data_IF_990986736046
#
_entry.id   IF_990986736046
#
_cell.length_a   1.000
_cell.length_b   1.000
_cell.length_c   1.000
_cell.angle_alpha   90.00
_cell.angle_beta   90.00
_cell.angle_gamma   90.00
#
_symmetry.space_group_name_H-M   'P 1'
#
loop_
_entity.id
_entity.type
_entity.pdbx_description
1 polymer ?
#
# COMPACT_ATOMS: atom_id res chain seq x y z
N UNK A 1 44.04 19.86 -5.99
CA UNK A 1 42.97 18.92 -6.06
C UNK A 1 42.14 19.41 -4.74
N UNK A 2 41.09 19.56 -4.45
CA UNK A 2 40.28 19.92 -3.42
C UNK A 2 40.20 18.72 -2.21
N UNK A 3 40.75 19.67 -1.23
CA UNK A 3 40.92 18.24 0.17
C UNK A 3 38.96 17.13 0.33
N UNK A 4 38.92 16.14 1.01
CA UNK A 4 37.66 15.79 1.09
C UNK A 4 36.95 16.94 2.20
N UNK A 5 36.13 16.88 1.93
CA UNK A 5 34.93 18.18 2.83
C UNK A 5 34.52 17.99 3.76
N UNK A 6 34.81 16.10 4.36
CA UNK A 6 34.47 15.29 5.51
C UNK A 6 36.09 14.63 5.90
N UNK A 7 36.27 14.74 7.37
CA UNK A 7 37.43 14.33 7.94
C UNK A 7 36.62 13.10 8.78
N UNK A 8 37.11 11.89 8.07
CA UNK A 8 36.68 10.25 8.95
C UNK A 8 36.67 10.12 10.43
N UNK A 9 35.59 10.01 11.20
CA UNK A 9 35.58 9.67 11.82
C UNK A 9 35.11 11.56 13.00
N UNK A 10 35.53 12.57 12.27
CA UNK A 10 35.08 13.77 13.31
C UNK A 10 33.94 14.56 12.61
N UNK A 11 33.39 13.80 11.19
CA UNK A 11 32.43 14.74 10.31
C UNK A 11 32.32 15.62 9.10
N UNK A 12 32.01 16.30 8.30
CA UNK A 12 31.82 17.28 7.69
C UNK A 12 32.64 18.80 8.44
N UNK A 13 33.27 19.29 7.32
CA UNK A 13 33.86 20.18 7.71
C UNK A 13 32.88 21.50 8.59
N UNK A 14 31.62 21.42 8.31
CA UNK A 14 30.52 22.09 8.86
C UNK A 14 29.99 21.79 10.30
N UNK A 15 30.31 20.42 10.21
CA UNK A 15 29.90 19.81 11.65
C UNK A 15 30.57 20.56 12.91
N UNK A 16 29.79 19.94 14.07
CA UNK A 16 30.71 21.37 15.72
C UNK A 16 31.00 19.89 16.49
N UNK A 17 31.95 20.09 17.03
CA UNK A 17 32.52 19.50 18.38
C UNK A 17 32.31 19.88 19.53
N UNK A 18 32.08 18.78 20.65
CA UNK A 18 31.79 19.42 22.13
C UNK A 18 32.85 18.74 22.93
N UNK A 19 33.06 19.21 23.76
CA UNK A 19 33.68 18.72 24.88
C UNK A 19 33.35 18.19 25.69
N UNK A 20 33.33 17.01 26.03
CA UNK A 20 32.93 15.90 27.24
C UNK A 20 32.26 16.82 28.33
N UNK A 21 31.01 16.90 28.82
CA UNK A 21 30.80 17.79 29.90
C UNK A 21 31.93 16.79 31.42
N UNK A 22 32.34 17.84 32.72
CA UNK A 22 32.56 17.33 33.59
C UNK A 22 34.15 16.51 33.57
N UNK A 23 34.83 16.29 32.41
CA UNK A 23 36.04 15.82 32.18
C UNK A 23 37.04 15.94 32.64
N UNK A 24 37.72 15.34 33.15
CA UNK A 24 38.86 15.42 34.47
C UNK A 24 40.09 15.40 33.62
N UNK A 25 40.25 16.77 33.00
CA UNK A 25 41.14 16.80 32.04
C UNK A 25 42.90 16.60 32.91
N UNK A 26 43.34 16.63 34.35
CA UNK A 26 44.52 15.98 34.61
C UNK A 26 44.09 14.48 34.41
N UNK A 27 43.23 13.75 34.01
CA UNK A 27 43.88 11.94 34.34
C UNK A 27 44.10 11.60 32.48
N UNK A 28 43.44 13.07 31.53
CA UNK A 28 43.84 12.75 30.64
C UNK A 28 45.40 13.18 30.10
N UNK A 29 46.23 12.87 29.77
CA UNK A 29 47.67 12.40 29.65
C UNK A 29 47.75 13.19 27.93
N UNK A 30 46.97 14.51 27.72
CA UNK A 30 47.33 15.57 26.56
C UNK A 30 48.64 16.47 26.71
N UNK A 31 49.23 16.17 25.40
CA UNK A 31 50.36 17.18 25.44
C UNK A 31 49.81 18.49 24.70
N UNK A 32 50.83 19.71 24.96
CA UNK A 32 50.27 20.86 25.09
C UNK A 32 49.74 21.05 23.40
N UNK A 33 49.61 20.51 22.48
CA UNK A 33 49.15 20.83 21.61
C UNK A 33 47.73 20.49 21.80
N UNK A 34 47.30 19.16 22.62
CA UNK A 34 45.92 18.62 22.82
C UNK A 34 45.48 19.55 23.52
N UNK A 35 46.05 20.25 24.59
CA UNK A 35 45.31 20.87 25.44
C UNK A 35 45.21 22.38 25.05
N UNK A 36 46.21 23.28 23.95
CA UNK A 36 45.71 24.09 23.12
C UNK A 36 44.50 24.20 22.09
N UNK A 37 44.43 22.76 21.48
CA UNK A 37 43.36 22.69 20.34
C UNK A 37 42.00 22.24 21.06
N UNK A 38 41.97 21.27 22.64
CA UNK A 38 40.77 21.47 23.85
C UNK A 38 40.01 22.59 23.74
N UNK A 39 41.28 23.50 23.92
CA UNK A 39 40.58 25.17 24.16
C UNK A 39 40.13 25.78 23.45
N UNK A 40 40.39 25.62 22.04
CA UNK A 40 40.03 26.01 20.94
C UNK A 40 38.33 25.63 20.79
N UNK A 41 37.81 24.76 21.42
CA UNK A 41 36.42 23.91 21.06
C UNK A 41 36.07 23.75 22.15
N UNK A 42 36.61 24.88 22.92
CA UNK A 42 35.86 25.24 24.68
C UNK A 42 34.81 24.26 25.06
N UNK A 43 33.42 24.18 24.42
CA UNK A 43 31.95 23.95 25.37
C UNK A 43 31.93 23.88 24.17
N UNK A 44 31.27 23.88 22.89
CA UNK A 44 30.80 23.29 21.36
C UNK A 44 31.34 24.64 19.93
N UNK A 45 32.08 23.77 19.16
CA UNK A 45 32.43 24.88 17.89
C UNK A 45 32.50 24.36 16.80
N UNK A 46 32.44 24.80 15.90
CA UNK A 46 32.40 24.51 14.37
C UNK A 46 33.70 23.64 14.01
N UNK A 47 34.26 22.46 13.18
CA UNK A 47 35.27 21.95 12.60
C UNK A 47 36.32 23.26 12.18
N UNK A 48 35.47 23.66 11.02
CA UNK A 48 36.22 24.55 10.33
C UNK A 48 36.71 25.82 10.99
N UNK A 49 35.93 26.45 12.27
CA UNK A 49 36.36 27.60 12.58
C UNK A 49 37.98 26.82 13.85
N UNK A 50 37.38 25.94 14.29
CA UNK A 50 38.79 25.43 15.02
C UNK A 50 40.21 25.45 14.35
N UNK A 51 39.74 24.39 12.80
CA UNK A 51 40.71 23.96 12.03
C UNK A 51 41.65 26.16 11.65
N UNK A 52 40.61 26.81 11.12
CA UNK A 52 41.02 28.60 10.75
C UNK A 52 41.82 29.06 12.54
N UNK A 53 41.23 28.93 13.56
CA UNK A 53 41.91 29.04 14.67
C UNK A 53 43.33 28.45 15.28
N UNK A 54 43.22 27.39 14.67
CA UNK A 54 44.63 26.90 15.46
C UNK A 54 45.94 27.29 14.34
N UNK A 55 46.92 27.52 15.37
CA UNK A 55 48.58 27.91 14.86
C UNK A 55 49.29 26.91 14.39
N UNK A 56 48.81 25.30 14.85
CA UNK A 56 49.43 23.99 14.23
C UNK A 56 49.31 24.38 12.65
N UNK A 57 48.86 24.50 11.94
CA UNK A 57 48.35 24.33 10.63
C UNK A 57 46.78 22.79 10.66
N UNK A 58 46.35 23.33 9.29
CA UNK A 58 45.71 22.22 9.15
C UNK A 58 45.52 20.66 9.82
N UNK A 59 46.77 20.21 8.74
CA UNK A 59 46.22 18.62 9.18
C UNK A 59 46.92 18.58 9.89
N UNK A 60 47.61 19.16 11.03
CA UNK A 60 48.08 18.45 12.21
C UNK A 60 47.16 18.76 13.59
N UNK A 61 46.02 20.01 12.82
CA UNK A 61 45.13 20.09 13.86
C UNK A 61 43.77 19.08 14.07
N UNK A 62 43.51 18.52 12.79
CA UNK A 62 42.91 16.90 12.10
C UNK A 62 43.81 16.50 13.34
N UNK A 63 44.68 15.89 12.77
CA UNK A 63 45.67 15.09 13.60
C UNK A 63 45.22 15.10 15.27
N UNK A 64 45.39 15.91 15.47
CA UNK A 64 44.70 16.58 17.32
C UNK A 64 43.55 16.33 17.53
N UNK A 65 42.65 16.39 16.93
CA UNK A 65 41.23 16.94 16.63
C UNK A 65 40.97 15.01 16.64
N UNK A 66 41.63 13.96 15.84
CA UNK A 66 41.37 12.79 16.09
C UNK A 66 42.25 12.30 17.44
N UNK A 67 42.93 12.32 17.95
CA UNK A 67 43.49 12.18 18.95
C UNK A 67 42.60 12.33 20.28
N UNK A 68 42.11 13.84 20.48
CA UNK A 68 41.60 13.95 21.64
C UNK A 68 40.04 13.31 21.46
N UNK A 69 39.77 13.00 20.40
CA UNK A 69 38.35 11.84 19.85
C UNK A 69 38.90 10.78 20.77
N UNK A 70 39.85 9.88 20.18
CA UNK A 70 40.03 8.68 20.77
C UNK A 70 40.38 8.47 22.27
N UNK A 71 40.92 9.47 22.50
CA UNK A 71 40.99 10.06 24.42
C UNK A 71 39.66 10.52 24.85
N UNK A 72 38.46 10.29 24.39
CA UNK A 72 37.42 10.45 24.46
C UNK A 72 36.80 11.92 24.78
N UNK A 73 37.83 12.76 24.71
CA UNK A 73 38.02 14.50 25.52
C UNK A 73 36.87 15.21 24.86
N UNK A 74 36.98 15.05 23.44
CA UNK A 74 35.58 15.30 22.38
C UNK A 74 34.92 14.73 21.52
N UNK A 75 33.94 15.13 21.27
CA UNK A 75 32.66 14.19 20.79
C UNK A 75 31.92 15.05 19.68
N UNK A 76 31.94 14.31 18.22
CA UNK A 76 30.44 14.59 17.62
C UNK A 76 29.31 15.40 18.01
N UNK A 77 28.83 16.72 17.69
CA UNK A 77 27.98 17.50 18.40
C UNK A 77 26.81 18.21 17.23
N UNK A 78 25.52 18.24 17.39
CA UNK A 78 24.47 18.95 16.99
C UNK A 78 24.17 20.19 17.54
N UNK A 79 24.59 21.19 17.25
CA UNK A 79 24.31 22.94 17.57
C UNK A 79 22.31 23.14 17.06
N UNK A 80 21.62 22.88 17.50
CA UNK A 80 19.97 23.25 17.42
C UNK A 80 20.07 24.69 17.39
N UNK A 81 19.89 25.76 16.30
CA UNK A 81 20.17 27.33 16.51
C UNK A 81 18.60 27.57 17.44
N UNK A 82 19.45 27.85 18.29
CA UNK A 82 18.21 28.76 19.66
C UNK A 82 17.57 29.53 19.22
N UNK A 83 16.48 29.62 18.26
CA UNK A 83 15.18 30.31 17.65
C UNK A 83 14.58 30.00 16.23
N UNK A 84 15.16 28.88 16.08
CA UNK A 84 14.24 27.80 15.55
C UNK A 84 13.41 27.20 16.00
N UNK A 85 11.68 27.11 15.90
CA UNK A 85 10.78 26.26 16.43
C UNK A 85 11.90 24.84 16.38
N UNK A 86 11.78 24.09 17.74
CA UNK A 86 12.59 22.81 17.61
C UNK A 86 12.10 21.71 16.83
N UNK A 87 12.38 20.90 15.80
CA UNK A 87 11.76 19.75 14.93
C UNK A 87 10.79 18.90 15.94
N UNK A 88 9.45 18.96 16.09
CA UNK A 88 8.84 18.46 16.87
C UNK A 88 8.77 16.89 16.79
N UNK A 89 9.80 15.89 16.75
CA UNK A 89 9.95 14.64 16.65
C UNK A 89 8.92 13.95 18.25
N UNK A 90 7.79 14.00 17.81
CA UNK A 90 6.67 14.12 18.88
C UNK A 90 6.97 12.83 19.72
N UNK A 91 7.29 12.87 20.83
CA UNK A 91 7.30 11.64 21.40
C UNK A 91 6.79 10.84 21.52
N UNK A 92 5.02 10.83 21.09
CA UNK A 92 4.42 9.81 20.09
C UNK A 92 4.60 9.03 19.36
N UNK A 93 5.56 9.28 17.99
CA UNK A 93 5.99 9.06 17.16
C UNK A 93 6.70 8.05 17.66
N UNK A 94 7.40 7.95 18.39
CA UNK A 94 8.65 7.02 19.45
C UNK A 94 7.90 6.22 20.81
N UNK A 95 6.59 6.27 20.92
CA UNK A 95 6.29 5.69 21.92
C UNK A 95 5.56 4.21 21.19
N UNK A 96 6.06 3.06 21.78
CA UNK A 96 6.06 1.67 22.02
C UNK A 96 4.39 1.18 21.78
N UNK A 97 3.63 1.59 20.26
CA UNK A 97 2.08 1.47 20.25
C UNK A 97 2.08 0.33 18.63
N UNK A 98 0.50 -0.26 19.15
CA UNK A 98 0.13 -1.15 18.28
C UNK A 98 -0.18 -0.37 16.58
N UNK A 99 0.25 0.67 16.36
CA UNK A 99 0.03 1.65 14.71
C UNK A 99 1.15 1.72 14.19
N UNK A 100 1.17 1.87 12.68
CA UNK A 100 2.30 2.02 11.93
C UNK A 100 2.37 3.15 12.13
N UNK A 101 3.78 3.67 11.77
CA UNK A 101 4.46 4.74 11.82
C UNK A 101 3.97 5.68 11.45
N UNK A 102 3.87 5.55 9.71
CA UNK A 102 2.65 6.60 9.19
C UNK A 102 1.50 7.20 9.71
N UNK A 103 1.01 6.35 10.21
CA UNK A 103 -0.52 6.30 11.21
C UNK A 103 -0.27 6.98 11.77
N UNK A 104 0.60 6.93 13.20
CA UNK A 104 1.03 8.00 14.03
C UNK A 104 1.02 9.19 13.20
N UNK A 105 2.10 9.40 12.72
CA UNK A 105 2.60 10.94 11.78
C UNK A 105 1.02 11.46 11.74
N UNK A 106 0.14 10.53 10.52
CA UNK A 106 -1.41 11.01 10.33
C UNK A 106 -2.23 11.19 11.14
N UNK A 107 -2.46 10.50 12.38
CA UNK A 107 -2.96 11.73 13.82
C UNK A 107 -2.40 12.16 14.46
N UNK A 108 -1.10 12.50 14.64
CA UNK A 108 -0.50 14.00 14.75
C UNK A 108 -0.50 14.90 14.10
N UNK A 109 -0.57 14.86 12.77
CA UNK A 109 -0.77 16.23 12.02
C UNK A 109 -2.08 16.61 11.88
N UNK A 110 -2.90 15.59 11.83
CA UNK A 110 -4.55 15.97 11.75
C UNK A 110 -5.11 16.26 13.07
N UNK A 111 -4.74 16.04 14.60
CA UNK A 111 -5.02 16.48 15.82
C UNK A 111 -4.40 17.85 15.87
N UNK A 112 -3.21 17.51 15.46
CA UNK A 112 -2.51 19.60 15.50
C UNK A 112 -3.61 20.52 15.05
N UNK A 113 -4.18 19.91 13.35
CA UNK A 113 -4.83 20.41 12.97
C UNK A 113 -5.96 20.76 13.09
N UNK A 114 -6.91 20.38 13.69
CA UNK A 114 -8.58 20.25 14.22
C UNK A 114 -8.73 21.73 14.79
N UNK A 115 -8.45 22.70 15.26
CA UNK A 115 -8.57 23.74 15.43
C UNK A 115 -8.55 24.55 15.23
N UNK A 116 -8.07 24.76 13.58
CA UNK A 116 -8.05 25.79 12.58
C UNK A 116 -8.55 24.74 11.10
N UNK A 117 -8.86 24.20 11.72
CA UNK A 117 -9.64 23.39 10.41
C UNK A 117 -11.78 23.75 10.26
N UNK A 118 -12.02 24.19 8.70
CA UNK A 118 -13.26 24.39 9.40
C UNK A 118 -14.08 23.38 9.03
N UNK A 119 -15.65 23.20 9.55
CA UNK A 119 -16.27 21.68 9.57
C UNK A 119 -16.51 21.43 8.18
N UNK A 120 -16.47 22.13 7.15
CA UNK A 120 -15.90 21.08 5.95
C UNK A 120 -14.57 20.26 5.50
N UNK A 121 -13.81 21.32 5.78
CA UNK A 121 -11.99 20.96 5.70
C UNK A 121 -12.08 19.27 6.56
N UNK A 122 -12.40 19.75 8.21
CA UNK A 122 -12.42 18.55 9.08
C UNK A 122 -12.94 17.01 8.43
N UNK A 123 -13.84 17.45 7.34
CA UNK A 123 -14.24 16.05 6.88
C UNK A 123 -13.86 15.76 5.23
N UNK A 124 -12.76 16.62 5.08
CA UNK A 124 -12.07 16.44 3.58
C UNK A 124 -12.84 16.67 2.55
N UNK A 125 -13.95 17.84 3.10
CA UNK A 125 -15.00 18.45 1.77
C UNK A 125 -15.06 19.97 1.71
N UNK A 126 -15.46 20.04 0.59
CA UNK A 126 -15.65 21.32 -0.05
C UNK A 126 -16.36 22.65 0.56
N UNK A 127 -16.62 23.80 0.79
CA UNK A 127 -17.84 24.52 1.07
C UNK A 127 -18.86 24.41 -0.07
N UNK A 128 -20.13 23.97 0.29
CA UNK A 128 -21.31 23.69 -0.38
C UNK A 128 -21.45 22.28 -0.80
N UNK A 129 -20.93 21.34 -0.19
CA UNK A 129 -21.09 19.57 -0.10
C UNK A 129 -22.52 19.62 -0.25
N UNK A 130 -23.28 18.58 -0.54
CA UNK A 130 -24.60 18.23 -0.13
C UNK A 130 -24.34 17.11 1.06
N UNK A 131 -25.90 17.39 1.66
CA UNK A 131 -25.68 16.17 3.14
C UNK A 131 -25.35 14.82 2.71
N UNK A 132 -25.75 14.69 1.46
CA UNK A 132 -25.27 13.09 1.20
C UNK A 132 -23.91 12.95 1.21
N UNK A 133 -23.07 13.66 0.65
CA UNK A 133 -21.67 13.56 0.72
C UNK A 133 -21.03 13.79 1.81
N UNK A 134 -21.89 14.80 2.96
CA UNK A 134 -21.41 15.00 4.28
C UNK A 134 -21.59 14.27 5.15
N UNK A 135 -22.87 13.43 4.96
CA UNK A 135 -22.77 12.24 5.52
C UNK A 135 -22.01 10.48 4.94
N UNK A 136 -21.62 10.39 3.85
CA UNK A 136 -20.68 9.56 3.23
C UNK A 136 -19.61 9.49 3.57
N UNK A 137 -18.86 11.15 3.58
CA UNK A 137 -17.31 11.67 4.32
C UNK A 137 -17.08 11.21 5.96
N UNK A 138 -18.35 11.88 6.28
CA UNK A 138 -18.43 11.20 7.96
C UNK A 138 -18.15 9.42 8.59
N UNK A 139 -19.03 9.01 8.12
CA UNK A 139 -18.86 7.38 8.01
C UNK A 139 -17.46 6.52 7.74
N UNK A 140 -17.04 7.46 6.51
CA UNK A 140 -15.67 6.97 5.90
C UNK A 140 -14.85 7.57 7.15
N UNK A 141 -14.95 8.57 7.23
CA UNK A 141 -13.37 9.33 8.75
C UNK A 141 -14.13 8.51 10.13
N UNK A 142 -15.56 8.47 10.16
CA UNK A 142 -15.77 7.36 11.88
C UNK A 142 -14.85 6.23 11.54
N UNK A 143 -14.99 5.40 10.59
CA UNK A 143 -14.37 3.91 10.08
C UNK A 143 -12.82 3.98 10.10
N UNK A 144 -12.02 5.62 10.16
CA UNK A 144 -10.66 5.50 9.84
C UNK A 144 -10.60 5.80 11.26
N UNK A 145 -10.95 6.51 12.48
CA UNK A 145 -10.37 6.89 13.51
C UNK A 145 -11.21 7.35 14.48
N UNK A 146 -12.17 5.96 14.60
CA UNK A 146 -13.04 5.59 16.01
C UNK A 146 -12.03 4.47 16.83
N UNK A 147 -11.91 4.26 17.79
CA UNK A 147 -10.99 3.93 19.00
C UNK A 147 -11.49 2.59 18.94
N UNK A 148 -12.30 2.35 18.99
CA UNK A 148 -13.01 0.39 18.85
C UNK A 148 -12.59 -0.06 17.51
N UNK A 149 -12.26 0.22 16.62
CA UNK A 149 -11.73 -0.45 15.59
C UNK A 149 -10.12 -1.46 15.85
N UNK A 150 -9.38 -0.84 17.11
CA UNK A 150 -8.22 -0.94 17.81
C UNK A 150 -8.69 -1.80 18.92
N UNK A 151 -10.01 -2.64 19.39
CA UNK A 151 -10.05 -2.89 20.71
C UNK A 151 -9.05 -4.67 20.55
N UNK A 152 -7.99 -4.41 21.84
CA UNK A 152 -7.15 -5.68 22.12
C UNK A 152 -5.95 -5.13 21.78
N UNK A 153 -5.52 -3.65 21.04
CA UNK A 153 -4.26 -3.02 21.02
C UNK A 153 -4.23 -1.97 21.80
N UNK A 154 -2.38 -1.85 22.00
CA UNK A 154 -1.82 -1.01 22.83
C UNK A 154 -1.77 0.23 21.82
N UNK A 155 -2.57 1.37 22.16
CA UNK A 155 -2.85 2.66 21.54
C UNK A 155 -1.88 3.75 22.17
N UNK A 156 -1.48 3.42 23.50
CA UNK A 156 -0.94 4.65 24.34
C UNK A 156 -1.75 6.02 24.19
N UNK A 157 -0.64 7.16 24.15
CA UNK A 157 -1.42 8.39 24.03
C UNK A 157 -2.32 8.62 22.67
N UNK A 158 -2.07 7.75 21.76
CA UNK A 158 -3.18 8.06 20.76
C UNK A 158 -4.43 7.75 20.60
N UNK A 159 -4.91 6.97 21.96
CA UNK A 159 -6.33 6.59 22.04
C UNK A 159 -7.01 7.90 22.21
N UNK A 160 -6.49 9.19 22.64
CA UNK A 160 -6.95 10.46 23.23
C UNK A 160 -7.03 11.38 22.36
N UNK A 161 -5.71 11.10 21.85
CA UNK A 161 -5.71 11.70 20.22
C UNK A 161 -7.38 11.42 19.10
N UNK A 162 -7.28 9.84 19.20
CA UNK A 162 -8.18 9.43 18.18
C UNK A 162 -9.61 9.95 18.52
N UNK A 163 -9.96 9.96 20.19
CA UNK A 163 -11.11 10.39 20.80
C UNK A 163 -11.40 12.03 20.80
N UNK A 164 -10.59 13.00 20.10
CA UNK A 164 -10.55 14.07 20.18
C UNK A 164 -10.71 14.02 18.75
N UNK A 165 -10.02 13.55 17.54
CA UNK A 165 -10.59 13.97 16.53
C UNK A 165 -12.11 13.39 16.07
N UNK A 166 -12.53 12.41 16.65
CA UNK A 166 -13.12 11.69 16.49
C UNK A 166 -14.73 12.64 16.90
N UNK A 167 -14.63 13.48 18.12
CA UNK A 167 -15.46 14.26 18.31
C UNK A 167 -15.64 15.28 17.79
N UNK A 168 -14.06 16.21 16.90
CA UNK A 168 -14.68 17.06 15.67
C UNK A 168 -14.99 16.72 14.79
N UNK A 169 -15.00 15.63 14.24
CA UNK A 169 -15.72 14.68 12.83
C UNK A 169 -17.19 14.86 13.37
N UNK A 170 -17.58 14.52 14.55
CA UNK A 170 -19.09 14.46 15.04
C UNK A 170 -19.59 15.73 14.87
N UNK A 171 -18.81 16.78 15.61
CA UNK A 171 -19.26 18.24 15.95
C UNK A 171 -19.74 18.81 14.56
N UNK A 172 -18.29 18.61 13.60
CA UNK A 172 -18.82 18.77 12.13
C UNK A 172 -19.53 18.29 11.19
N UNK A 173 -19.77 17.15 11.09
CA UNK A 173 -21.16 16.61 10.98
C UNK A 173 -22.66 17.18 11.32
N UNK A 174 -22.55 17.09 12.54
CA UNK A 174 -23.84 17.41 13.48
C UNK A 174 -24.87 18.79 13.11
N UNK A 175 -23.48 19.74 12.72
CA UNK A 175 -23.45 20.84 12.17
C UNK A 175 -24.46 20.84 10.69
N UNK A 176 -23.41 20.16 10.02
CA UNK A 176 -23.54 20.64 8.57
C UNK A 176 -25.01 19.62 8.39
N UNK A 177 -25.40 18.65 8.87
CA UNK A 177 -26.32 18.08 8.43
C UNK A 177 -27.43 18.59 9.07
N UNK A 178 -27.70 19.48 9.70
CA UNK A 178 -29.45 20.12 10.40
C UNK A 178 -29.02 21.45 9.60
N UNK A 179 -29.93 21.99 8.42
CA UNK A 179 -30.42 22.98 8.15
C UNK A 179 -29.80 24.41 8.32
N UNK A 180 -30.99 24.04 9.88
CA UNK A 180 -30.55 25.55 10.24
C UNK A 180 -29.57 25.82 11.43
N UNK A 181 -28.46 24.73 11.34
CA UNK A 181 -27.19 25.03 12.12
C UNK A 181 -25.77 25.02 10.98
N UNK A 182 -26.21 24.41 9.49
CA UNK A 182 -25.38 24.66 8.87
C UNK A 182 -25.58 26.27 8.17
N UNK A 183 -26.57 26.84 8.24
CA UNK A 183 -27.02 28.24 7.69
C UNK A 183 -26.88 29.29 8.36
N UNK A 184 -26.49 29.03 10.05
CA UNK A 184 -26.06 29.50 10.73
C UNK A 184 -24.47 29.45 11.56
N UNK A 185 -23.74 28.81 10.60
CA UNK A 185 -22.43 27.96 10.79
C UNK A 185 -21.70 29.26 9.28
N UNK A 186 -22.45 28.87 8.57
CA UNK A 186 -22.21 29.73 7.37
C UNK A 186 -22.44 31.64 7.77
N UNK A 187 -23.24 31.98 8.27
CA UNK A 187 -23.67 33.36 8.69
C UNK A 187 -22.59 33.75 9.65
N UNK A 188 -22.11 33.09 10.54
CA UNK A 188 -20.98 33.19 11.32
C UNK A 188 -19.45 33.03 9.98
N UNK A 189 -19.60 32.62 9.48
CA UNK A 189 -18.26 32.46 8.30
C UNK A 189 -18.71 32.79 6.89
N UNK A 190 -18.95 33.94 6.78
CA UNK A 190 -18.99 34.49 5.11
C UNK A 190 -18.03 34.62 4.45
N UNK A 191 -16.74 33.66 4.53
CA UNK A 191 -16.13 34.00 3.20
C UNK A 191 -16.45 32.07 3.03
N UNK A 192 -16.90 31.27 3.73
CA UNK A 192 -17.76 30.03 3.69
C UNK A 192 -18.67 30.05 2.77
N UNK A 193 -19.59 30.66 3.25
CA UNK A 193 -21.13 31.33 2.66
C UNK A 193 -20.55 31.83 1.14
N UNK A 194 -19.33 32.41 1.01
CA UNK A 194 -19.56 33.40 -0.29
C UNK A 194 -18.77 31.73 -1.16
N UNK A 195 -18.40 31.43 -0.55
CA UNK A 195 -17.74 29.60 -0.99
C UNK A 195 -18.48 28.51 -1.46
N UNK A 196 -19.88 28.72 -0.36
CA UNK A 196 -21.11 27.70 -0.68
C UNK A 196 -21.87 28.27 -2.07
N UNK A 197 -22.07 29.33 -1.84
CA UNK A 197 -22.95 30.47 -3.07
C UNK A 197 -22.19 29.98 -4.33
N UNK A 198 -20.75 29.96 -4.65
CA UNK A 198 -20.17 29.81 -5.33
C UNK A 198 -20.19 28.19 -6.11
N UNK A 199 -20.44 27.37 -5.56
CA UNK A 199 -20.31 26.44 -5.76
C UNK A 199 -21.79 25.57 -6.10
N UNK A 200 -22.61 26.23 -5.68
CA UNK A 200 -23.98 25.77 -5.97
C UNK A 200 -23.86 25.66 -7.16
N UNK A 201 -24.66 25.09 -8.09
CA UNK A 201 -24.93 24.69 -9.36
C UNK A 201 -25.97 26.32 -10.00
N UNK A 202 -25.94 26.82 -11.03
CA UNK A 202 -26.79 27.72 -11.58
C UNK A 202 -28.04 26.89 -11.86
N UNK A 203 -29.23 27.87 -11.02
CA UNK A 203 -30.77 27.01 -11.13
C UNK A 203 -31.02 26.50 -12.35
N UNK A 204 -31.97 26.04 -12.89
CA UNK A 204 -32.65 25.24 -14.01
C UNK A 204 -33.43 26.52 -14.53
N UNK A 205 -32.87 26.21 -15.80
CA UNK A 205 -33.62 27.51 -16.96
C UNK A 205 -34.68 27.42 -16.64
N UNK A 206 -35.25 28.79 -16.81
CA UNK A 206 -36.84 28.46 -16.74
C UNK A 206 -37.31 28.41 -18.14
N UNK A 207 -38.39 27.34 -18.23
CA UNK A 207 -39.35 26.67 -18.94
C UNK A 207 -39.31 27.59 -20.32
N UNK A 208 -38.87 26.97 -21.46
CA UNK A 208 -39.33 28.12 -22.82
C UNK A 208 -41.07 28.52 -21.97
N UNK A 209 -41.05 30.02 -22.63
CA UNK A 209 -42.53 30.14 -22.68
C UNK A 209 -43.60 29.73 -23.67
N UNK A 210 -44.62 29.60 -23.20
CA UNK A 210 -45.62 28.57 -24.15
C UNK A 210 -45.79 29.27 -25.85
N UNK A 211 -45.54 28.62 -26.43
CA UNK A 211 -45.49 28.89 -28.06
C UNK A 211 -46.86 30.04 -28.46
N UNK A 212 -46.30 31.52 -28.94
CA UNK A 212 -47.10 31.86 -29.47
C UNK A 212 -48.12 31.26 -30.57
N UNK A 213 -49.13 31.34 -30.88
CA UNK A 213 -49.71 30.66 -31.93
C UNK A 213 -49.23 30.93 -33.23
N UNK A 214 -49.00 31.22 -34.10
CA UNK A 214 -48.64 31.70 -35.46
C UNK A 214 -49.37 32.30 -36.05
N UNK A 215 -49.56 33.76 -36.46
CA UNK A 215 -50.15 34.06 -36.92
C UNK A 215 -49.93 34.20 -38.70
N UNK A 216 -51.03 32.82 -39.33
CA UNK A 216 -50.90 32.61 -40.72
C UNK A 216 -51.31 33.98 -41.71
N UNK A 217 -50.59 34.14 -42.24
CA UNK A 217 -51.35 35.17 -43.37
C UNK A 217 -52.46 34.83 -44.33
N UNK A 218 -53.47 36.03 -44.48
CA UNK A 218 -54.69 35.13 -44.86
C UNK A 218 -55.01 35.43 -46.38
N UNK A 219 -55.67 34.38 -46.51
CA UNK A 219 -56.30 34.01 -48.12
C UNK A 219 -57.50 34.89 -49.02
N UNK A 220 -57.17 35.13 -50.63
CA UNK A 220 -58.01 35.16 -50.55
C UNK A 220 -59.41 34.42 -51.35
N UNK A 221 -60.28 35.96 -51.67
CA UNK A 221 -61.78 34.94 -51.27
C UNK A 221 -62.31 34.01 -52.58
N UNK A 222 -62.78 32.81 -51.93
CA UNK A 222 -63.57 31.79 -52.46
C UNK A 222 -64.87 32.08 -54.03
N UNK A 223 -64.67 30.76 -55.06
CA UNK A 223 -65.84 30.14 -55.18
C UNK A 223 -65.91 28.61 -55.25
N UNK A 224 -67.60 28.21 -54.77
CA UNK A 224 -68.34 27.35 -54.54
C UNK A 224 -67.79 25.87 -55.44
N UNK A 225 -67.92 24.92 -54.59
CA UNK A 225 -69.69 24.26 -53.95
C UNK A 225 -69.60 23.14 -53.14
N UNK A 226 -70.62 22.42 -52.72
CA UNK A 226 -70.83 21.32 -51.67
C UNK A 226 -70.99 20.34 -52.36
N UNK A 227 -71.89 18.99 -51.38
CA UNK A 227 -71.64 18.56 -50.09
C UNK A 227 -70.94 17.30 -49.69
N UNK A 228 -70.91 16.16 -49.35
CA UNK A 228 -72.29 16.25 -47.70
C UNK A 228 -71.41 15.06 -46.44
N UNK A 229 -71.21 13.72 -46.61
CA UNK A 229 -72.11 12.88 -45.35
C UNK A 229 -71.77 11.57 -45.41
N UNK A 230 -71.92 10.98 -44.67
CA UNK A 230 -71.88 10.44 -42.70
C UNK A 230 -70.70 9.69 -42.48
N UNK A 231 -70.92 9.76 -40.96
CA UNK A 231 -70.09 8.93 -40.12
C UNK A 231 -70.50 7.53 -39.51
N UNK A 232 -69.92 6.73 -38.97
CA UNK A 232 -70.81 6.20 -37.43
C UNK A 232 -69.11 5.50 -36.75
N UNK A 233 -69.61 5.68 -35.42
CA UNK A 233 -68.68 5.03 -33.68
C UNK A 233 -69.32 3.61 -33.72
N UNK A 234 -68.87 2.98 -32.60
CA UNK A 234 -67.67 2.99 -31.46
C UNK A 234 -67.05 1.84 -31.50
N UNK A 235 -67.01 0.56 -30.43
CA UNK A 235 -66.91 0.53 -29.17
C UNK A 235 -65.40 0.10 -28.66
N UNK A 236 -65.61 -0.58 -27.16
CA UNK A 236 -64.28 -0.90 -26.42
C UNK A 236 -64.31 -2.30 -26.02
N UNK A 237 -63.28 -2.99 -25.64
CA UNK A 237 -63.29 -4.40 -24.62
C UNK A 237 -62.26 -5.56 -25.01
N UNK A 238 -61.05 -5.36 -23.95
CA UNK A 238 -60.95 -6.17 -22.39
C UNK A 238 -60.11 -7.43 -22.35
N UNK A 239 -60.08 -7.79 -21.08
CA UNK A 239 -59.31 -9.19 -20.53
C UNK A 239 -57.80 -9.52 -20.71
N UNK A 240 -57.25 -10.36 -20.01
CA UNK A 240 -56.15 -10.63 -19.24
C UNK A 240 -55.56 -11.89 -19.48
N UNK A 241 -54.51 -12.66 -18.71
CA UNK A 241 -53.43 -13.61 -19.28
C UNK A 241 -53.16 -14.99 -18.86
N UNK A 242 -52.61 -15.25 -18.44
CA UNK A 242 -51.01 -15.79 -19.04
C UNK A 242 -50.27 -16.76 -19.98
N UNK A 243 -49.12 -17.10 -20.11
CA UNK A 243 -48.13 -17.84 -19.77
C UNK A 243 -46.93 -17.84 -20.13
N UNK A 244 -46.09 -18.74 -19.49
CA UNK A 244 -44.55 -19.21 -20.07
C UNK A 244 -44.58 -20.24 -20.05
N UNK A 245 -43.46 -21.69 -20.56
CA UNK A 245 -42.16 -20.57 -20.41
C UNK A 245 -40.90 -21.41 -21.35
N UNK A 246 -39.92 -20.81 -21.57
CA UNK A 246 -38.22 -21.58 -22.10
C UNK A 246 -38.47 -23.06 -22.26
N UNK A 247 -37.61 -23.78 -22.84
CA UNK A 247 -36.05 -23.32 -23.06
C UNK A 247 -35.52 -23.94 -24.29
N UNK A 248 -33.80 -23.62 -24.56
CA UNK A 248 -32.88 -24.41 -25.04
C UNK A 248 -32.47 -23.25 -26.71
N UNK A 249 -31.32 -23.58 -27.25
CA UNK A 249 -29.81 -23.94 -26.76
C UNK A 249 -29.21 -24.06 -27.64
N UNK A 250 -27.63 -23.55 -27.95
CA UNK A 250 -26.40 -24.42 -28.56
C UNK A 250 -26.41 -24.31 -30.35
N UNK A 251 -24.96 -23.55 -30.29
CA UNK A 251 -24.77 -24.24 -32.12
C UNK A 251 -24.37 -22.65 -32.80
N UNK A 252 -24.09 -22.11 -33.51
CA UNK A 252 -22.20 -21.89 -33.59
C UNK A 252 -21.76 -22.21 -35.20
N UNK A 253 -21.41 -21.11 -35.60
CA UNK A 253 -20.74 -21.03 -36.88
C UNK A 253 -20.84 -21.41 -37.98
N UNK A 254 -20.62 -20.54 -38.79
CA UNK A 254 -19.88 -20.80 -40.66
C UNK A 254 -20.73 -20.76 -42.04
N UNK A 255 -20.19 -19.47 -42.48
CA UNK A 255 -19.90 -19.26 -43.91
C UNK A 255 -20.81 -19.62 -44.85
N UNK A 256 -20.80 -18.73 -46.07
CA UNK A 256 -21.74 -18.21 -47.19
C UNK A 256 -21.68 -18.79 -48.33
N UNK A 257 -21.66 -18.33 -49.33
CA UNK A 257 -21.78 -17.42 -50.35
C UNK A 257 -22.52 -17.18 -51.03
N UNK A 258 -21.87 -15.55 -52.30
CA UNK A 258 -22.67 -14.89 -54.00
C UNK A 258 -24.14 -15.47 -53.83
N UNK A 259 -24.68 -14.35 -54.95
CA UNK A 259 -24.46 -14.02 -55.75
C UNK A 259 -24.93 -12.47 -56.26
N UNK A 260 -24.07 -11.98 -57.82
CA UNK A 260 -24.87 -10.39 -58.33
C UNK A 260 -25.77 -11.14 -59.34
N UNK A 261 -26.56 -10.08 -59.89
CA UNK A 261 -26.39 -8.76 -60.79
C UNK A 261 -27.55 -8.14 -61.14
N UNK A 262 -26.74 -6.84 -61.42
CA UNK A 262 -27.40 -6.14 -62.92
C UNK A 262 -27.18 -4.44 -62.67
N UNK A 263 -26.71 -3.73 -63.87
CA UNK A 263 -26.06 -2.88 -64.04
C UNK A 263 -27.00 -2.15 -65.67
N UNK A 264 -26.74 -0.90 -66.10
CA UNK A 264 -26.20 0.42 -66.01
C UNK A 264 -27.37 1.40 -66.26
N UNK A 265 -27.36 2.59 -66.28
CA UNK A 265 -26.69 3.33 -67.88
C UNK A 265 -25.60 4.22 -67.33
N UNK A 266 -25.01 5.40 -68.60
CA UNK A 266 -24.15 5.08 -69.25
C UNK A 266 -23.61 6.88 -69.48
N UNK A 267 -22.37 7.02 -70.16
CA UNK A 267 -21.25 7.62 -70.32
C UNK A 267 -21.51 8.60 -71.27
N UNK A 268 -20.60 10.16 -70.76
CA UNK A 268 -20.47 11.07 -71.58
C UNK A 268 -18.82 11.51 -71.33
N UNK A 269 -18.14 11.53 -72.27
CA UNK A 269 -16.71 11.66 -72.23
C UNK A 269 -15.79 13.46 -72.02
N UNK A 270 -14.49 13.00 -71.44
CA UNK A 270 -13.80 13.91 -71.39
C UNK A 270 -12.33 13.45 -71.26
N UNK A 271 -11.40 13.99 -72.23
CA UNK A 271 -10.13 12.79 -72.68
C UNK A 271 -8.89 12.94 -71.58
N UNK A 272 -7.97 12.23 -71.51
CA UNK A 272 -6.39 12.49 -71.12
C UNK A 272 -6.02 13.26 -70.01
N UNK A 273 -5.19 12.49 -69.14
CA UNK A 273 -3.89 12.14 -69.36
C UNK A 273 -3.34 10.99 -68.56
N UNK A 274 -2.90 9.77 -68.66
CA UNK A 274 -2.56 8.54 -67.78
C UNK A 274 -0.64 8.99 -67.60
N UNK A 275 0.13 9.76 -66.85
CA UNK A 275 1.54 9.23 -66.28
C UNK A 275 2.10 8.03 -65.92
N UNK A 276 3.04 7.52 -66.67
CA UNK A 276 3.25 6.45 -66.43
C UNK A 276 4.25 5.92 -65.27
N UNK A 277 4.24 4.60 -64.57
CA UNK A 277 4.81 4.43 -63.38
C UNK A 277 6.24 5.05 -63.69
N UNK A 278 6.79 5.49 -62.49
CA UNK A 278 8.08 5.74 -62.60
C UNK A 278 9.35 4.94 -61.86
N UNK A 279 10.40 4.81 -61.81
CA UNK A 279 11.57 3.62 -61.45
C UNK A 279 11.19 3.72 -59.93
N UNK A 280 11.84 3.07 -59.18
CA UNK A 280 12.03 2.70 -58.06
C UNK A 280 12.78 3.73 -57.52
N UNK A 281 13.63 4.84 -56.54
CA UNK A 281 14.28 5.93 -56.78
C UNK A 281 15.77 4.60 -55.33
N UNK A 282 16.50 4.71 -55.95
CA UNK A 282 17.74 4.18 -55.21
C UNK A 282 17.83 5.82 -54.01
N UNK A 283 18.11 5.45 -53.17
CA UNK A 283 18.03 6.57 -51.66
C UNK A 283 19.21 7.42 -52.15
N UNK A 284 19.26 8.68 -52.14
CA UNK A 284 20.58 9.64 -52.29
C UNK A 284 21.75 9.67 -51.45
N UNK A 285 23.02 8.79 -51.89
CA UNK A 285 24.13 8.93 -51.15
C UNK A 285 24.61 10.29 -50.38
N UNK A 286 24.75 10.21 -49.11
CA UNK A 286 25.60 11.23 -48.33
C UNK A 286 24.25 12.03 -48.01
N UNK A 287 23.54 11.91 -46.73
CA UNK A 287 23.18 12.30 -45.72
C UNK A 287 22.72 11.65 -44.27
N UNK A 288 23.15 10.71 -44.09
CA UNK A 288 23.06 9.43 -43.22
C UNK A 288 22.92 9.43 -41.89
N UNK A 289 24.27 10.15 -41.87
CA UNK A 289 24.93 10.35 -40.37
C UNK A 289 23.75 11.28 -39.62
N UNK A 290 23.50 12.34 -40.74
CA UNK A 290 23.00 13.65 -40.31
C UNK A 290 21.45 13.23 -40.15
N UNK A 291 20.62 12.28 -40.92
CA UNK A 291 19.45 12.35 -40.26
C UNK A 291 19.37 11.16 -39.51
N UNK A 292 20.32 10.36 -39.08
CA UNK A 292 20.56 9.66 -37.63
C UNK A 292 20.51 10.69 -36.52
N UNK A 293 21.55 11.17 -36.75
CA UNK A 293 21.52 12.31 -35.40
C UNK A 293 20.19 12.97 -35.36
N UNK A 294 19.79 13.38 -36.17
CA UNK A 294 19.03 14.52 -36.01
C UNK A 294 17.34 13.24 -35.31
N UNK A 295 17.73 11.95 -35.91
CA UNK A 295 16.76 10.69 -35.56
C UNK A 295 17.04 10.23 -34.21
N UNK A 296 18.27 10.06 -33.80
CA UNK A 296 18.33 10.03 -32.44
C UNK A 296 18.27 11.34 -31.20
N UNK A 297 18.44 12.29 -31.77
CA UNK A 297 18.49 13.40 -31.01
C UNK A 297 16.84 13.92 -30.86
N UNK A 298 15.98 13.59 -31.63
CA UNK A 298 14.53 13.55 -31.40
C UNK A 298 14.47 12.25 -30.50
N UNK A 299 14.57 11.05 -30.33
CA UNK A 299 14.95 10.03 -29.87
C UNK A 299 14.79 10.49 -28.04
N UNK A 300 16.39 10.98 -28.08
CA UNK A 300 17.28 11.48 -26.89
C UNK A 300 15.57 12.41 -25.82
N UNK A 301 15.29 13.39 -26.73
CA UNK A 301 14.27 14.44 -26.62
C UNK A 301 13.25 14.29 -26.46
N UNK A 302 12.69 12.80 -26.41
CA UNK A 302 11.32 11.66 -25.85
C UNK A 302 11.71 11.20 -24.73
N UNK A 303 13.10 10.27 -24.69
CA UNK A 303 13.57 9.03 -23.39
C UNK A 303 13.61 10.63 -22.41
N UNK A 304 13.42 11.95 -22.44
CA UNK A 304 13.97 12.85 -21.84
C UNK A 304 12.42 13.56 -21.40
N UNK A 305 11.62 13.09 -21.69
CA UNK A 305 10.25 13.57 -21.24
C UNK A 305 10.11 12.82 -19.94
N UNK A 306 9.50 13.65 -19.41
CA UNK A 306 8.99 13.21 -17.83
C UNK A 306 8.61 11.79 -18.03
N UNK A 307 6.85 11.88 -18.95
CA UNK A 307 6.64 10.79 -18.85
C UNK A 307 7.18 9.40 -19.55
N UNK A 308 8.41 9.75 -19.87
CA UNK A 308 8.82 8.69 -20.94
C UNK A 308 10.31 7.88 -19.67
N UNK A 309 10.52 9.13 -19.29
CA UNK A 309 11.81 8.80 -17.66
C UNK A 309 10.87 7.87 -16.56
N UNK A 310 9.49 8.35 -16.73
CA UNK A 310 8.52 7.84 -14.96
C UNK A 310 8.21 6.08 -16.02
N UNK A 311 7.96 5.72 -16.68
CA UNK A 311 8.30 4.48 -17.82
C UNK A 311 9.37 3.79 -17.73
N UNK A 312 10.52 4.22 -18.00
CA UNK A 312 11.80 3.78 -17.91
C UNK A 312 12.32 3.00 -16.61
N UNK A 313 12.24 4.09 -15.88
CA UNK A 313 12.40 4.06 -14.34
C UNK A 313 11.13 3.05 -13.44
N UNK A 314 10.15 2.09 -14.34
CA UNK A 314 9.58 1.22 -13.72
C UNK A 314 9.59 0.22 -14.83
N UNK A 315 10.13 0.25 -15.55
CA UNK A 315 10.73 -1.03 -16.24
C UNK A 315 11.69 -1.49 -15.51
N UNK A 316 12.45 -0.48 -15.64
CA UNK A 316 14.11 -0.92 -14.73
C UNK A 316 13.83 -1.56 -13.28
N UNK A 317 12.63 -1.06 -12.58
CA UNK A 317 12.59 -1.64 -10.66
C UNK A 317 12.21 -2.77 -11.10
N UNK A 318 11.34 -3.30 -12.30
CA UNK A 318 10.70 -4.25 -12.62
C UNK A 318 11.60 -5.51 -13.19
N UNK A 319 12.74 -5.08 -13.55
CA UNK A 319 13.92 -5.88 -14.83
C UNK A 319 14.63 -6.11 -13.17
N UNK A 320 14.55 -5.25 -12.17
CA UNK A 320 15.86 -5.28 -11.28
C UNK A 320 15.29 -6.72 -9.57
N UNK A 321 13.79 -6.13 -9.69
CA UNK A 321 12.93 -6.67 -8.35
C UNK A 321 12.67 -8.56 -9.31
N UNK A 322 12.60 -8.74 -10.96
CA UNK A 322 12.64 -9.72 -11.48
C UNK A 322 14.13 -10.76 -10.78
N UNK A 323 15.17 -9.68 -11.30
CA UNK A 323 16.63 -10.37 -11.22
C UNK A 323 17.07 -10.77 -9.61
N UNK A 324 16.25 -9.96 -8.89
CA UNK A 324 16.34 -10.11 -7.24
C UNK A 324 15.43 -11.85 -6.88
N UNK A 325 14.39 -12.11 -7.45
CA UNK A 325 13.83 -12.83 -7.16
C UNK A 325 14.26 -14.06 -8.01
N UNK A 326 14.96 -14.19 -9.15
CA UNK A 326 15.90 -15.16 -9.40
C UNK A 326 17.57 -15.76 -8.83
N UNK A 327 17.94 -14.44 -8.31
CA UNK A 327 18.87 -15.13 -6.84
C UNK A 327 18.18 -15.49 -5.70
N UNK A 328 17.18 -15.44 -5.05
CA UNK A 328 16.27 -15.70 -4.17
C UNK A 328 16.82 -14.50 -3.30
N UNK A 329 16.87 -13.12 -3.67
CA UNK A 329 16.72 -12.54 -2.88
C UNK A 329 15.60 -11.15 -2.62
N UNK A 330 14.52 -12.12 -2.36
CA UNK A 330 13.65 -11.30 -2.21
C UNK A 330 13.09 -10.36 -1.24
N UNK A 331 13.86 -9.78 -0.53
CA UNK A 331 14.07 -8.20 0.12
C UNK A 331 14.13 -7.29 -0.82
N UNK A 332 14.97 -7.33 -1.43
CA UNK A 332 15.13 -6.69 -2.75
C UNK A 332 14.07 -6.83 -3.52
N UNK A 333 13.68 -8.04 -4.06
CA UNK A 333 12.76 -7.99 -4.65
C UNK A 333 11.10 -7.11 -4.01
N UNK A 334 11.08 -7.33 -3.13
CA UNK A 334 9.79 -6.81 -2.23
C UNK A 334 9.75 -5.38 -2.44
N UNK A 335 10.78 -4.71 -1.93
CA UNK A 335 11.62 -3.24 -2.03
C UNK A 335 11.17 -2.49 -3.66
N UNK A 336 12.10 -3.19 -4.43
CA UNK A 336 11.92 -2.74 -5.75
C UNK A 336 10.29 -3.02 -5.87
N UNK A 337 9.87 -4.02 -6.15
CA UNK A 337 7.63 -3.78 -6.52
C UNK A 337 7.32 -3.25 -5.62
N UNK A 338 7.21 -2.86 -4.65
CA UNK A 338 6.68 -1.80 -3.65
C UNK A 338 7.14 -0.75 -3.77
N UNK A 339 8.07 0.08 -4.24
CA UNK A 339 7.85 1.02 -4.48
C UNK A 339 7.47 1.26 -6.75
N UNK A 340 7.54 0.26 -7.18
CA UNK A 340 6.47 0.46 -8.76
C UNK A 340 5.11 0.13 -8.16
N UNK A 341 4.26 -0.57 -7.10
CA UNK A 341 3.07 -0.89 -6.87
C UNK A 341 2.92 1.35 -6.43
N UNK A 342 3.58 1.55 -5.72
CA UNK A 342 3.17 3.44 -4.93
C UNK A 342 3.48 4.13 -6.24
N UNK A 343 4.38 3.60 -7.23
CA UNK A 343 4.08 4.76 -8.57
C UNK A 343 3.26 4.34 -9.41
N UNK A 344 2.95 2.63 -9.39
CA UNK A 344 1.84 2.40 -10.21
C UNK A 344 1.01 1.40 -9.24
N UNK A 345 -0.56 1.49 -8.96
CA UNK A 345 -1.15 0.95 -8.33
C UNK A 345 -1.95 0.19 -8.76
N UNK A 346 -2.38 0.18 -10.54
CA UNK A 346 -2.88 -0.71 -11.71
C UNK A 346 -1.86 -1.72 -12.28
N UNK A 347 -1.04 -2.03 -11.87
CA UNK A 347 0.03 -2.86 -12.29
C UNK A 347 -0.17 -4.04 -12.21
N UNK A 348 -1.05 -5.16 -12.27
CA UNK A 348 -1.44 -6.30 -12.38
C UNK A 348 -0.21 -7.13 -12.07
N UNK A 349 0.84 -7.10 -13.28
CA UNK A 349 1.80 -7.97 -13.25
C UNK A 349 2.44 -7.66 -11.70
N UNK A 350 3.02 -6.50 -11.17
CA UNK A 350 3.80 -6.16 -10.18
C UNK A 350 2.71 -6.38 -8.83
N UNK A 351 1.73 -6.66 -9.07
CA UNK A 351 0.70 -6.88 -7.59
C UNK A 351 0.91 -8.27 -8.07
N UNK A 352 0.92 -9.53 -8.50
CA UNK A 352 1.54 -10.82 -8.91
C UNK A 352 2.83 -10.93 -8.37
N UNK A 353 3.94 -9.74 -8.87
CA UNK A 353 4.96 -10.49 -8.31
C UNK A 353 5.75 -10.00 -6.90
N UNK A 354 4.72 -9.24 -6.58
CA UNK A 354 5.06 -8.67 -5.21
C UNK A 354 4.51 -9.68 -4.31
N UNK A 355 3.50 -10.41 -4.70
CA UNK A 355 2.70 -11.55 -3.37
C UNK A 355 3.93 -12.89 -3.85
N UNK A 356 4.19 -12.97 -4.71
CA UNK A 356 5.50 -13.90 -4.77
C UNK A 356 6.82 -13.68 -4.50
N UNK A 357 7.16 -12.17 -4.41
CA UNK A 357 8.16 -11.85 -3.50
C UNK A 357 7.89 -12.14 -1.88
N UNK A 358 6.58 -11.77 -1.29
CA UNK A 358 6.41 -11.60 -0.23
C UNK A 358 6.33 -13.59 0.22
N UNK A 359 5.57 -14.49 -0.19
CA UNK A 359 5.34 -15.36 -0.11
C UNK A 359 6.63 -15.91 -0.06
N UNK A 360 8.43 -15.74 -0.81
CA UNK A 360 9.51 -16.31 -1.10
C UNK A 360 10.25 -15.54 0.13
N UNK A 361 10.42 -14.47 0.52
CA UNK A 361 10.55 -13.67 1.82
C UNK A 361 10.21 -14.45 3.38
N UNK A 362 8.97 -14.38 3.07
CA UNK A 362 8.11 -15.20 4.72
C UNK A 362 8.36 -16.79 4.58
N UNK A 363 8.76 -17.37 3.35
CA UNK A 363 9.29 -19.12 3.55
C UNK A 363 10.73 -18.84 3.92
N UNK A 364 11.48 -17.48 2.97
CA UNK A 364 13.02 -17.57 4.01
C UNK A 364 13.13 -17.26 5.31
N UNK A 365 12.15 -16.33 5.78
CA UNK A 365 11.95 -15.88 7.22
C UNK A 365 11.92 -17.62 8.38
N UNK A 366 10.82 -17.97 7.26
CA UNK A 366 9.99 -19.48 8.02
C UNK A 366 11.24 -20.67 8.42
N UNK A 367 12.36 -21.09 7.13
CA UNK A 367 13.27 -21.40 7.34
C UNK A 367 14.65 -21.04 8.38
N UNK A 368 14.60 -19.82 8.64
CA UNK A 368 15.55 -19.58 9.45
C UNK A 368 14.52 -19.92 11.23
N UNK A 369 13.55 -19.23 11.66
CA UNK A 369 12.86 -19.82 12.70
C UNK A 369 12.75 -21.16 12.55
N UNK A 370 12.55 -21.85 11.99
CA UNK A 370 12.53 -23.72 11.95
C UNK A 370 14.19 -23.63 12.42
N UNK A 371 15.17 -23.66 11.90
CA UNK A 371 16.93 -23.76 11.94
C UNK A 371 16.91 -23.08 13.18
N UNK A 372 16.36 -22.15 13.75
CA UNK A 372 16.51 -21.34 15.07
C UNK A 372 15.92 -22.35 16.04
N UNK A 373 14.47 -23.47 15.85
CA UNK A 373 14.04 -23.73 16.41
C UNK A 373 14.52 -25.41 16.72
N UNK A 374 15.13 -25.82 16.01
CA UNK A 374 16.02 -26.85 15.63
C UNK A 374 16.97 -26.91 17.16
N UNK A 375 17.79 -25.74 16.84
CA UNK A 375 18.47 -25.43 18.14
C UNK A 375 18.43 -25.13 19.08
N UNK A 376 17.30 -24.48 19.59
CA UNK A 376 16.75 -24.20 21.04
C UNK A 376 16.17 -25.55 21.39
N UNK A 377 15.26 -26.75 20.88
CA UNK A 377 14.88 -28.14 21.29
C UNK A 377 16.20 -29.27 21.41
N UNK A 378 17.57 -28.69 20.70
CA UNK A 378 18.87 -29.14 20.93
C UNK A 378 19.20 -28.66 22.33
N UNK A 379 18.84 -27.35 22.64
CA UNK A 379 19.28 -27.03 24.04
C UNK A 379 18.10 -27.01 25.56
N UNK A 380 17.21 -27.91 25.07
CA UNK A 380 15.96 -28.16 26.01
C UNK A 380 15.41 -26.93 26.45
N UNK A 381 15.42 -25.96 25.28
CA UNK A 381 14.74 -24.83 25.70
C UNK A 381 13.09 -24.92 24.57
N UNK A 382 12.89 -25.65 25.11
CA UNK A 382 11.63 -26.37 24.80
C UNK A 382 10.05 -25.16 24.73
N UNK A 383 9.72 -24.09 25.66
CA UNK A 383 8.87 -23.24 25.25
C UNK A 383 9.46 -21.93 24.27
N UNK A 384 10.69 -21.74 24.10
CA UNK A 384 11.62 -21.01 22.83
C UNK A 384 11.46 -21.66 21.81
N UNK A 385 11.92 -22.70 21.67
CA UNK A 385 11.68 -23.66 20.50
C UNK A 385 10.52 -23.81 19.77
N UNK A 386 9.07 -23.91 20.99
CA UNK A 386 7.73 -23.91 20.25
C UNK A 386 7.50 -22.48 19.61
N UNK A 387 7.73 -21.21 20.55
CA UNK A 387 7.50 -20.35 19.59
C UNK A 387 8.21 -19.99 18.48
N UNK A 388 9.24 -20.52 18.31
CA UNK A 388 10.13 -20.35 16.86
C UNK A 388 9.17 -21.19 15.60
N UNK A 389 8.38 -22.12 16.04
CA UNK A 389 8.32 -23.27 15.40
C UNK A 389 6.80 -22.58 15.01
N UNK A 390 5.75 -22.14 16.09
CA UNK A 390 4.62 -21.33 15.76
C UNK A 390 5.16 -20.31 14.76
N UNK A 391 5.91 -19.66 14.75
CA UNK A 391 6.30 -18.43 14.03
C UNK A 391 6.47 -18.99 12.74
N UNK A 392 7.22 -19.69 12.91
CA UNK A 392 7.99 -20.52 11.31
C UNK A 392 6.19 -20.97 10.10
N UNK A 393 5.45 -21.89 11.04
CA UNK A 393 4.03 -22.33 10.28
C UNK A 393 3.47 -21.03 10.06
N UNK A 394 3.34 -20.26 10.73
CA UNK A 394 2.75 -18.88 10.61
C UNK A 394 3.26 -17.84 9.59
N UNK A 395 4.23 -18.28 9.04
CA UNK A 395 5.22 -17.58 7.72
C UNK A 395 4.58 -18.54 6.63
N UNK A 396 5.14 -19.78 6.44
CA UNK A 396 5.11 -20.99 5.57
C UNK A 396 3.91 -21.86 5.98
N UNK A 397 2.78 -21.25 5.57
CA UNK A 397 1.54 -21.87 5.72
C UNK A 397 1.79 -23.43 5.02
N UNK A 398 2.59 -24.13 4.38
CA UNK A 398 2.95 -24.88 3.76
C UNK A 398 3.93 -25.79 4.74
N UNK A 399 4.88 -25.46 5.38
CA UNK A 399 5.87 -26.38 6.68
C UNK A 399 5.17 -27.27 7.40
N UNK A 400 4.83 -28.68 7.05
CA UNK A 400 4.00 -29.60 7.26
C UNK A 400 4.79 -29.78 8.96
N UNK A 401 6.44 -30.03 8.61
CA UNK A 401 7.39 -30.02 10.20
C UNK A 401 6.85 -29.11 11.08
N UNK A 402 7.41 -27.74 10.37
CA UNK A 402 7.24 -26.52 11.68
C UNK A 402 5.36 -26.57 12.41
N UNK A 403 4.65 -27.18 11.71
CA UNK A 403 3.32 -27.19 12.27
C UNK A 403 3.26 -28.42 13.37
N UNK A 404 3.74 -29.46 12.64
CA UNK A 404 4.07 -30.94 13.71
C UNK A 404 5.06 -30.26 14.92
N UNK A 405 6.03 -29.52 15.05
CA UNK A 405 6.90 -29.47 15.72
C UNK A 405 6.30 -28.66 17.01
N UNK A 406 5.65 -27.17 16.39
CA UNK A 406 4.72 -26.43 17.16
C UNK A 406 3.74 -27.60 17.77
N UNK A 407 2.67 -28.44 17.46
CA UNK A 407 2.07 -28.91 18.44
C UNK A 407 2.62 -29.97 18.89
N UNK A 408 4.04 -30.42 18.86
CA UNK A 408 4.40 -31.88 19.45
C UNK A 408 4.70 -30.91 20.83
N UNK A 409 5.45 -29.50 20.58
CA UNK A 409 5.98 -29.21 22.24
C UNK A 409 4.96 -28.31 22.85
N UNK A 410 4.11 -28.16 22.24
CA UNK A 410 2.76 -27.09 22.59
C UNK A 410 2.10 -28.51 23.10
N UNK A 411 1.70 -29.39 22.63
CA UNK A 411 0.98 -30.98 23.68
C UNK A 411 1.77 -30.83 24.81
N UNK A 412 3.39 -31.14 24.80
CA UNK A 412 4.17 -31.39 26.28
C UNK A 412 4.14 -30.57 26.92
N UNK A 413 3.80 -28.85 26.50
CA UNK A 413 4.17 -27.90 27.72
C UNK A 413 2.70 -27.24 27.97
N UNK A 414 1.63 -28.19 27.70
CA UNK A 414 0.17 -28.39 28.11
C UNK A 414 -0.61 -27.05 28.36
N UNK A 415 -0.43 -26.27 26.54
CA UNK A 415 -0.73 -25.39 25.99
C UNK A 415 -2.03 -25.09 25.35
N UNK A 416 -2.64 -24.84 24.57
CA UNK A 416 -4.41 -24.56 24.51
C UNK A 416 -4.64 -26.29 23.71
N UNK A 417 -5.41 -26.80 24.38
CA UNK A 417 -5.34 -27.81 23.29
C UNK A 417 -6.52 -27.37 21.90
N UNK A 418 -7.21 -26.88 22.02
CA UNK A 418 -7.97 -26.49 20.43
C UNK A 418 -6.51 -25.32 19.34
N UNK A 419 -5.78 -25.30 19.80
CA UNK A 419 -4.54 -24.29 18.86
C UNK A 419 -3.70 -25.64 18.80
N UNK A 420 -3.66 -26.54 19.19
CA UNK A 420 -2.47 -27.67 19.37
C UNK A 420 -3.11 -28.37 18.19
N UNK A 421 -4.48 -28.48 18.58
CA UNK A 421 -5.26 -29.65 17.59
C UNK A 421 -4.79 -28.93 16.52
N UNK A 422 -5.32 -27.83 15.97
CA UNK A 422 -5.35 -27.10 15.12
C UNK A 422 -4.05 -27.25 14.28
N UNK A 423 -3.12 -27.26 14.74
CA UNK A 423 -1.65 -27.27 14.52
C UNK A 423 -1.42 -28.94 14.08
N UNK A 424 -2.14 -30.04 15.04
CA UNK A 424 -1.73 -31.18 14.71
C UNK A 424 -2.54 -31.56 13.67
N UNK A 425 -3.89 -31.11 13.11
CA UNK A 425 -4.58 -31.55 11.92
C UNK A 425 -3.49 -31.07 11.29
N UNK A 426 -2.95 -29.61 10.73
CA UNK A 426 -2.44 -28.86 9.69
C UNK A 426 -1.38 -29.96 8.72
N UNK A 427 -0.62 -30.23 10.02
CA UNK A 427 0.30 -30.95 9.87
C UNK A 427 0.25 -32.62 9.28
N UNK A 428 -0.93 -33.38 9.55
CA UNK A 428 -1.49 -33.80 9.19
C UNK A 428 -1.66 -34.25 7.48
N UNK A 429 -2.64 -33.11 7.45
CA UNK A 429 -3.19 -32.30 5.99
C UNK A 429 -1.98 -31.95 5.07
N UNK A 430 -1.20 -31.53 5.50
CA UNK A 430 -0.04 -31.04 4.54
C UNK A 430 0.81 -31.95 4.37
N UNK A 431 0.97 -33.38 4.93
CA UNK A 431 2.00 -34.75 4.51
C UNK A 431 1.08 -35.92 5.05
N UNK A 432 0.15 -36.45 4.62
CA UNK A 432 -0.34 -37.78 4.65
C UNK A 432 0.67 -38.47 5.42
N UNK A 433 1.33 -38.76 4.62
CA UNK A 433 2.20 -40.09 4.71
C UNK A 433 3.20 -40.13 6.02
N UNK A 434 3.14 -39.31 7.32
CA UNK A 434 3.98 -39.43 8.32
C UNK A 434 3.18 -40.29 9.69
N UNK A 435 3.16 -41.06 9.75
CA UNK A 435 2.62 -41.60 11.50
C UNK A 435 2.99 -40.97 12.10
N UNK A 436 3.87 -39.92 12.97
CA UNK A 436 4.54 -39.49 13.65
C UNK A 436 3.72 -38.13 13.70
N UNK A 437 2.84 -37.59 12.63
CA UNK A 437 2.31 -36.23 12.53
C UNK A 437 0.77 -36.80 13.15
N UNK A 438 0.05 -37.93 12.21
CA UNK A 438 -1.22 -39.10 13.41
C UNK A 438 -0.81 -39.60 14.37
N UNK A 439 0.25 -39.41 14.89
CA UNK A 439 0.50 -40.19 16.13
C UNK A 439 0.75 -38.82 17.37
N UNK A 440 0.93 -37.65 16.85
CA UNK A 440 1.17 -36.44 17.59
C UNK A 440 -0.47 -35.88 17.64
N UNK A 441 -1.44 -35.90 16.26
CA UNK A 441 -2.75 -36.13 16.45
C UNK A 441 -3.57 -36.46 17.43
N UNK A 442 -3.03 -37.82 17.31
CA UNK A 442 -4.00 -38.76 18.37
C UNK A 442 -3.77 -38.49 19.67
N UNK A 443 -2.48 -38.30 19.98
CA UNK A 443 -2.79 -37.62 21.58
C UNK A 443 -3.01 -36.34 21.93
N UNK A 444 -3.17 -35.70 21.23
CA UNK A 444 -3.76 -34.48 21.42
C UNK A 444 -4.94 -34.35 21.05
N UNK A 445 -5.75 -35.28 20.52
CA UNK A 445 -7.19 -35.66 20.13
C UNK A 445 -8.12 -36.33 21.54
N UNK A 446 -6.54 -36.88 21.71
CA UNK A 446 -7.17 -38.16 23.61
C UNK A 446 -6.91 -37.50 24.57
N UNK A 447 -6.26 -36.31 24.55
CA UNK A 447 -6.01 -35.04 25.50
C UNK A 447 -7.43 -34.27 25.96
N UNK A 448 -8.07 -33.84 24.52
CA UNK A 448 -9.05 -33.25 23.89
C UNK A 448 -10.48 -34.32 24.12
N UNK A 449 -10.15 -35.37 24.73
CA UNK A 449 -11.29 -36.43 25.21
C UNK A 449 -12.10 -36.71 24.03
N UNK A 450 -11.72 -36.46 22.68
CA UNK A 450 -11.92 -36.75 21.88
C UNK A 450 -11.72 -38.12 20.83
N UNK A 451 -11.84 -39.29 22.32
CA UNK A 451 -11.39 -40.73 22.07
C UNK A 451 -12.03 -41.40 20.44
N UNK A 452 -12.89 -41.27 19.99
CA UNK A 452 -13.30 -41.86 18.81
C UNK A 452 -11.99 -41.54 17.71
N UNK A 453 -12.12 -40.16 17.81
CA UNK A 453 -11.14 -39.45 16.29
C UNK A 453 -9.42 -40.21 16.84
N UNK A 454 -9.20 -40.07 17.97
CA UNK A 454 -8.25 -40.33 18.63
C UNK A 454 -7.77 -41.47 18.07
N UNK A 455 -8.66 -42.77 18.33
CA UNK A 455 -8.74 -43.98 18.18
C UNK A 455 -8.25 -43.98 16.50
N UNK A 456 -9.08 -43.41 15.41
CA UNK A 456 -8.56 -43.27 14.11
C UNK A 456 -7.33 -43.02 14.02
N UNK A 457 -7.07 -41.64 14.21
CA UNK A 457 -5.12 -41.09 14.05
C UNK A 457 -4.39 -42.25 14.44
N UNK A 458 -4.66 -43.21 15.47
CA UNK A 458 -3.73 -44.00 16.02
C UNK A 458 -3.65 -45.01 15.02
N UNK A 459 -5.08 -45.59 14.71
CA UNK A 459 -5.16 -46.91 13.19
C UNK A 459 -4.31 -46.47 11.92
N UNK A 460 -4.64 -45.07 11.91
CA UNK A 460 -3.82 -44.78 10.60
C UNK A 460 -2.62 -44.69 10.58
N UNK A 461 -2.03 -43.80 12.01
CA UNK A 461 -0.75 -44.37 12.31
C UNK A 461 0.17 -45.74 12.08
N UNK A 462 -0.61 -46.35 13.32
CA UNK A 462 -0.75 -47.82 12.90
C UNK A 462 -0.21 -48.87 11.59
N UNK A 463 -1.11 -48.25 10.52
CA UNK A 463 -1.33 -48.38 9.07
C UNK A 463 0.18 -47.58 8.50
N UNK A 464 0.34 -46.81 8.62
CA UNK A 464 2.07 -45.75 8.24
C UNK A 464 2.82 -46.38 8.72
N UNK A 465 3.22 -46.79 9.62
CA UNK A 465 4.02 -47.53 10.31
C UNK A 465 3.56 -48.52 11.29
N UNK A 466 3.84 -49.94 10.82
CA UNK A 466 3.31 -51.02 11.30
C UNK A 466 4.49 -51.57 12.88
N UNK A 467 5.51 -51.18 12.75
CA UNK A 467 6.32 -51.42 13.87
C UNK A 467 6.45 -50.08 15.00
N UNK A 468 5.48 -49.06 14.93
CA UNK A 468 5.50 -47.68 15.95
C UNK A 468 4.79 -48.45 17.46
N UNK A 469 5.87 -48.36 18.64
CA UNK A 469 5.31 -48.98 19.86
C UNK A 469 4.06 -48.21 20.44
N UNK A 470 4.07 -46.73 20.21
CA UNK A 470 3.19 -45.89 20.85
C UNK A 470 2.21 -46.04 20.29
N UNK A 471 1.97 -46.12 18.44
CA UNK A 471 0.51 -46.39 18.26
C UNK A 471 -0.10 -47.71 18.40
N UNK A 472 0.33 -49.20 18.94
CA UNK A 472 -0.03 -50.13 18.89
C UNK A 472 -0.11 -49.68 20.74
N UNK A 473 0.75 -49.31 21.32
CA UNK A 473 -0.08 -48.65 22.90
C UNK A 473 -1.02 -48.27 23.23
N UNK A 474 -1.17 -47.06 22.06
CA UNK A 474 -2.61 -46.25 22.12
C UNK A 474 -3.71 -46.75 22.15
N UNK A 475 -3.35 -47.18 21.00
CA UNK A 475 -4.92 -48.31 20.57
C UNK A 475 -5.10 -49.08 21.44
N UNK A 476 -4.29 -50.09 22.63
CA UNK A 476 -4.25 -50.91 23.56
C UNK A 476 -5.47 -50.05 24.64
N UNK A 477 -4.67 -49.05 24.87
CA UNK A 477 -5.13 -47.94 25.55
C UNK A 477 -6.58 -48.07 25.39
N UNK A 478 -7.30 -47.54 24.49
CA UNK A 478 -8.26 -47.07 23.96
C UNK A 478 -9.22 -48.83 24.01
N UNK A 479 -8.65 -49.63 23.97
CA UNK A 479 -9.34 -50.87 23.28
C UNK A 479 -9.96 -51.50 25.11
N UNK A 480 -9.51 -51.12 25.65
CA UNK A 480 -9.77 -51.25 27.34
C UNK A 480 -10.26 -50.13 28.27
N UNK A 481 -11.24 -49.19 27.77
CA UNK A 481 -11.81 -48.07 28.52
C UNK A 481 -13.02 -48.61 28.98
N UNK A 482 -13.02 -49.56 30.21
CA UNK A 482 -14.37 -50.12 30.14
C UNK A 482 -15.38 -48.39 30.92
#
# INVERSE_FOLDING_TARGET
MSAPNTIIGLGALTDHLATVPHLDASRLQLTAEEGAVLQLVGRVERIDQVLARSRLGEPRTIAVLLALRAKGAIVPARVVPRGAPAPVVDAALAEDVDLEPERKREIIELERSLDAMDHFAVLGLRPGAPASEVKQAYYNASRRFHPDRYFGKNLGSFRARMERIFRRLTDAHNVLMQPDKREAYLRANPALAQAERAAAPPPPAPPPPPAQPLLTPEPPPVHHASPPRPAPVPPSAASMPPLSPSPGASAAASIPPASRPLSPPPMASAASTIPPPSRPLSPPPGDDDASEARRAERQARLARHPYLARTGRLAELIARGKAAIAKGDWERAYHDFHQVQTLDPKNREVAMLLVKARRGHDAQRATIEMSRGRELERHGDTQAAMAAYRLACSLDDQNAEAAWRAARLGHLLGQDASEIRGLAQRAVELDESKAEYHLTLGKVLLDAGSKKLAKRAFEDAAKLAPDNAEAKASLKKLRWTF
#
